data_IF_662903756177
#
_entry.id   IF_662903756177
#
_cell.length_a   1.000
_cell.length_b   1.000
_cell.length_c   1.000
_cell.angle_alpha   90.00
_cell.angle_beta   90.00
_cell.angle_gamma   90.00
#
_symmetry.space_group_name_H-M   'P 1'
#
loop_
_entity.id
_entity.type
_entity.pdbx_description
1 polymer ?
#
# COMPACT_ATOMS: atom_id res chain seq x y z
N UNK A 1 68.27 -1.11 19.06
CA UNK A 1 67.70 -1.62 18.05
C UNK A 1 66.28 -2.34 17.99
N UNK A 2 67.10 -3.46 18.44
CA UNK A 2 66.10 -4.61 19.12
C UNK A 2 64.91 -4.67 20.33
N UNK A 3 65.42 -3.59 21.40
CA UNK A 3 64.46 -3.16 22.73
C UNK A 3 63.57 -2.32 22.19
N UNK A 4 63.82 -1.36 21.38
CA UNK A 4 62.44 -0.47 20.90
C UNK A 4 61.23 -0.71 20.17
N UNK A 5 61.65 -2.33 19.42
CA UNK A 5 60.84 -2.45 19.00
C UNK A 5 59.97 -4.16 19.53
N UNK A 6 60.85 -4.16 20.90
CA UNK A 6 59.92 -5.32 21.62
C UNK A 6 59.38 -4.35 22.53
N UNK A 7 59.14 -2.96 23.14
CA UNK A 7 58.89 -1.81 23.60
C UNK A 7 57.64 -1.65 23.09
N UNK A 8 57.56 -1.14 21.63
CA UNK A 8 56.62 -0.74 20.83
C UNK A 8 55.27 -1.92 20.75
N UNK A 9 55.60 -3.40 20.61
CA UNK A 9 55.02 -4.11 20.75
C UNK A 9 54.14 -4.97 22.24
N UNK A 10 54.78 -4.23 23.41
CA UNK A 10 54.08 -4.10 24.44
C UNK A 10 53.13 -2.98 24.69
N UNK A 11 52.98 -1.60 24.29
CA UNK A 11 52.39 -1.02 23.82
C UNK A 11 50.88 -0.84 23.21
N UNK A 12 50.90 -2.12 22.58
CA UNK A 12 50.25 -2.23 21.28
C UNK A 12 48.94 -3.32 22.43
N UNK A 13 49.54 -3.82 23.51
CA UNK A 13 48.77 -5.01 24.29
C UNK A 13 47.92 -4.46 25.44
N UNK A 14 48.08 -2.78 25.61
CA UNK A 14 47.20 -3.04 26.73
C UNK A 14 45.76 -3.26 26.64
N UNK A 15 45.11 -3.74 28.00
CA UNK A 15 43.88 -4.30 27.59
C UNK A 15 43.36 -3.33 27.97
N UNK A 16 42.01 -2.89 26.70
CA UNK A 16 41.33 -2.14 26.59
C UNK A 16 40.66 -2.17 28.23
N UNK A 17 40.52 -0.98 28.59
CA UNK A 17 39.71 -1.32 29.88
C UNK A 17 38.29 -1.64 29.75
N UNK A 18 38.08 -3.02 30.84
CA UNK A 18 36.88 -3.71 30.58
C UNK A 18 35.69 -2.68 31.29
N UNK A 19 36.03 -1.67 31.21
CA UNK A 19 34.76 -0.53 31.74
C UNK A 19 33.79 0.55 30.51
N UNK A 20 35.07 0.11 29.14
CA UNK A 20 35.03 1.04 28.09
C UNK A 20 33.81 -0.15 27.23
N UNK A 21 33.76 -1.19 27.61
CA UNK A 21 32.84 -2.37 26.77
C UNK A 21 31.35 -1.85 27.30
N UNK A 22 31.28 -1.04 26.73
CA UNK A 22 29.49 -0.68 26.85
C UNK A 22 28.87 -2.05 26.27
N UNK A 23 28.00 -2.73 27.08
CA UNK A 23 27.29 -3.57 26.89
C UNK A 23 26.85 -3.83 25.50
N UNK A 24 27.46 -3.98 24.43
CA UNK A 24 26.93 -3.86 22.72
C UNK A 24 25.12 -4.92 23.13
N UNK A 25 24.29 -4.02 23.39
CA UNK A 25 23.22 -4.53 23.45
C UNK A 25 22.95 -5.09 22.05
N UNK A 26 23.14 -6.54 22.15
CA UNK A 26 22.83 -7.67 21.44
C UNK A 26 21.22 -6.86 21.12
N UNK A 27 20.44 -6.29 20.65
CA UNK A 27 19.14 -6.48 20.53
C UNK A 27 19.10 -7.40 19.54
N UNK A 28 18.29 -8.95 19.67
CA UNK A 28 18.28 -9.92 18.44
C UNK A 28 17.22 -9.18 17.94
N UNK A 29 18.21 -9.51 16.71
CA UNK A 29 17.81 -8.64 14.99
C UNK A 29 16.33 -10.14 14.94
N UNK A 30 15.38 -9.90 15.74
CA UNK A 30 13.81 -10.26 15.73
C UNK A 30 13.80 -9.28 14.34
N UNK A 31 13.34 -10.10 13.27
CA UNK A 31 13.03 -9.34 12.14
C UNK A 31 11.74 -9.11 12.59
N UNK A 32 11.37 -7.42 13.09
CA UNK A 32 10.25 -6.86 13.31
C UNK A 32 9.62 -7.08 12.35
N UNK A 33 9.00 -8.23 12.04
CA UNK A 33 7.61 -8.09 10.77
C UNK A 33 6.87 -6.78 10.68
N UNK A 34 7.30 -5.99 10.05
CA UNK A 34 6.54 -4.86 9.76
C UNK A 34 4.69 -5.32 10.21
N UNK A 35 3.95 -4.93 11.09
CA UNK A 35 3.00 -5.34 11.17
C UNK A 35 2.24 -4.66 10.45
N UNK A 36 1.34 -5.09 9.56
CA UNK A 36 1.08 -4.17 8.05
C UNK A 36 -0.51 -3.46 8.85
N UNK A 37 -0.30 -3.03 9.53
CA UNK A 37 -1.26 -2.47 10.63
C UNK A 37 -2.23 -1.60 10.00
N UNK A 38 -1.74 -1.14 9.08
CA UNK A 38 -2.55 0.09 8.41
C UNK A 38 -2.23 -0.08 6.72
N UNK A 39 -3.57 0.35 5.79
CA UNK A 39 -3.12 0.49 4.35
C UNK A 39 -2.87 2.09 4.55
N UNK A 40 -1.68 3.08 5.06
CA UNK A 40 -1.86 4.02 5.28
C UNK A 40 -2.24 5.02 3.88
N UNK A 41 -3.35 4.76 3.35
CA UNK A 41 -3.59 5.55 1.86
C UNK A 41 -4.55 6.27 2.15
N UNK A 42 -4.20 7.64 1.33
CA UNK A 42 -5.35 8.75 1.45
C UNK A 42 -6.74 8.70 1.48
N UNK A 43 -7.31 9.49 2.50
CA UNK A 43 -8.64 9.39 1.86
C UNK A 43 -9.16 9.66 0.36
N UNK A 44 -8.64 10.52 -0.23
CA UNK A 44 -8.58 11.31 -1.37
C UNK A 44 -8.16 9.87 -2.49
N UNK A 45 -7.85 8.62 -1.94
CA UNK A 45 -7.53 7.57 -3.40
C UNK A 45 -8.45 6.78 -3.17
N UNK A 46 -9.42 6.75 -1.70
CA UNK A 46 -10.46 5.85 -1.39
C UNK A 46 -11.76 6.45 -2.20
N UNK A 47 -11.58 7.67 -2.49
CA UNK A 47 -13.16 8.44 -3.37
C UNK A 47 -12.71 8.57 -4.73
N UNK A 48 -11.51 8.23 -5.04
CA UNK A 48 -11.40 8.27 -7.07
C UNK A 48 -11.21 6.74 -7.05
N UNK A 49 -10.88 5.80 -6.23
CA UNK A 49 -11.30 4.45 -6.53
C UNK A 49 -12.72 4.18 -6.93
N UNK A 50 -13.55 4.73 -5.73
CA UNK A 50 -14.67 4.61 -5.79
C UNK A 50 -15.78 4.92 -6.99
N UNK A 51 -15.18 6.12 -7.26
CA UNK A 51 -15.51 6.82 -8.48
C UNK A 51 -15.04 5.93 -9.90
N UNK A 52 -14.25 5.42 -9.57
CA UNK A 52 -13.47 4.75 -10.96
C UNK A 52 -14.87 3.26 -11.15
N UNK A 53 -15.15 2.78 -10.10
CA UNK A 53 -15.90 1.73 -9.78
C UNK A 53 -17.21 2.08 -10.44
N UNK A 54 -18.01 3.12 -9.88
CA UNK A 54 -19.19 3.85 -10.17
C UNK A 54 -19.22 4.02 -11.65
N UNK A 55 -17.85 4.78 -11.96
CA UNK A 55 -17.83 4.75 -13.38
C UNK A 55 -18.06 3.37 -14.33
N UNK A 56 -17.57 2.69 -14.77
CA UNK A 56 -17.36 1.43 -14.57
C UNK A 56 -18.83 0.50 -14.77
N UNK A 57 -19.63 0.64 -13.52
CA UNK A 57 -21.01 0.07 -13.65
C UNK A 57 -21.95 1.09 -14.19
N UNK A 58 -21.77 2.50 -14.35
CA UNK A 58 -22.93 3.17 -15.05
C UNK A 58 -22.40 3.29 -16.48
N UNK A 59 -21.20 2.90 -17.03
CA UNK A 59 -20.74 2.41 -18.25
C UNK A 59 -21.03 1.64 -18.82
N UNK A 60 -21.33 0.23 -18.22
CA UNK A 60 -21.92 -0.68 -18.24
C UNK A 60 -23.57 -0.63 -18.60
N UNK A 61 -24.20 -0.03 -17.43
CA UNK A 61 -25.58 0.04 -17.92
C UNK A 61 -26.41 0.99 -18.64
N UNK A 62 -25.10 1.90 -18.75
CA UNK A 62 -25.66 2.74 -20.40
C UNK A 62 -25.30 1.59 -21.77
N UNK A 63 -24.60 0.93 -21.41
CA UNK A 63 -24.46 0.12 -22.51
C UNK A 63 -25.74 -1.42 -22.68
N UNK A 64 -25.58 -2.14 -21.70
CA UNK A 64 -26.69 -2.85 -21.27
C UNK A 64 -28.27 -2.17 -21.59
N UNK A 65 -28.75 -0.94 -21.35
CA UNK A 65 -29.98 -0.78 -21.71
C UNK A 65 -30.83 -1.27 -20.39
N UNK A 66 -31.92 -1.94 -20.68
CA UNK A 66 -32.92 -1.87 -19.26
C UNK A 66 -33.16 -3.90 -19.83
N UNK A 67 -32.51 -4.52 -20.57
CA UNK A 67 -32.44 -5.57 -20.87
C UNK A 67 -32.95 -6.80 -19.39
N UNK A 68 -33.18 -7.36 -18.82
CA UNK A 68 -33.23 -8.15 -17.84
C UNK A 68 -32.36 -8.85 -17.67
N UNK A 69 -31.79 -9.54 -18.70
CA UNK A 69 -30.43 -10.31 -18.12
C UNK A 69 -29.07 -9.63 -17.89
N UNK A 70 -28.98 -8.74 -18.38
CA UNK A 70 -27.63 -7.86 -19.01
C UNK A 70 -28.10 -7.30 -17.44
N UNK A 71 -29.11 -6.77 -16.87
CA UNK A 71 -29.32 -6.38 -15.48
C UNK A 71 -29.14 -6.95 -14.45
N UNK A 72 -29.35 -8.51 -14.40
CA UNK A 72 -29.57 -9.58 -13.62
C UNK A 72 -27.61 -9.75 -13.28
N UNK A 73 -26.59 -9.46 -14.67
CA UNK A 73 -25.41 -10.02 -14.38
C UNK A 73 -24.58 -8.88 -13.54
N UNK A 74 -25.28 -7.67 -14.13
CA UNK A 74 -24.56 -6.43 -13.93
C UNK A 74 -24.91 -6.44 -11.65
N UNK A 75 -26.11 -6.81 -11.65
CA UNK A 75 -26.53 -6.59 -10.24
C UNK A 75 -25.30 -7.95 -9.51
N UNK A 76 -25.49 -8.79 -9.66
CA UNK A 76 -24.53 -10.23 -9.07
C UNK A 76 -23.10 -9.01 -9.46
N UNK A 77 -22.62 -9.03 -10.21
CA UNK A 77 -20.91 -8.46 -10.28
C UNK A 77 -20.75 -7.21 -9.12
N UNK A 78 -22.06 -6.11 -9.25
CA UNK A 78 -21.86 -5.12 -8.23
C UNK A 78 -22.12 -6.03 -6.84
N UNK A 79 -22.94 -6.77 -6.53
CA UNK A 79 -22.73 -7.15 -5.09
C UNK A 79 -21.46 -8.09 -5.06
N UNK A 80 -20.69 -8.59 -6.01
CA UNK A 80 -19.49 -8.95 -5.83
C UNK A 80 -18.55 -7.99 -5.24
N UNK A 81 -18.57 -6.99 -5.95
CA UNK A 81 -17.80 -5.97 -5.82
C UNK A 81 -18.09 -5.23 -3.95
N UNK A 82 -19.30 -5.15 -4.20
CA UNK A 82 -20.08 -4.22 -2.70
C UNK A 82 -19.37 -5.41 -1.16
N UNK A 83 -19.31 -7.05 -1.46
CA UNK A 83 -18.46 -7.77 -0.82
C UNK A 83 -17.17 -8.13 -0.48
N UNK A 84 -16.87 -7.48 -1.29
CA UNK A 84 -14.77 -7.80 -1.59
C UNK A 84 -14.23 -6.37 -0.71
N UNK A 85 -15.42 -5.14 -0.86
CA UNK A 85 -14.98 -3.93 -0.46
C UNK A 85 -15.18 -3.79 1.13
N UNK A 86 -17.08 -5.11 1.34
CA UNK A 86 -17.33 -4.42 2.80
C UNK A 86 -16.61 -5.64 3.39
N UNK A 87 -15.85 -6.77 3.11
CA UNK A 87 -15.57 -7.50 3.50
C UNK A 87 -13.97 -6.72 4.11
N UNK A 88 -13.27 -6.05 3.42
CA UNK A 88 -11.99 -5.69 3.47
C UNK A 88 -11.90 -4.66 4.41
N UNK A 89 -13.56 -3.53 4.66
CA UNK A 89 -13.58 -2.53 5.62
C UNK A 89 -13.93 -2.99 6.95
N UNK A 90 -14.57 -4.39 7.20
CA UNK A 90 -14.54 -4.89 8.19
C UNK A 90 -13.48 -5.09 8.80
N UNK A 91 -12.29 -5.94 7.70
CA UNK A 91 -11.20 -6.57 8.52
C UNK A 91 -10.16 -5.39 8.80
N UNK A 92 -10.14 -4.08 8.48
CA UNK A 92 -9.70 -2.60 9.03
C UNK A 92 -10.09 -2.25 9.56
N UNK A 93 -11.34 -2.39 10.12
CA UNK A 93 -12.09 -1.87 11.39
C UNK A 93 -12.14 -2.92 12.52
N UNK A 94 -11.46 -4.06 12.31
CA UNK A 94 -11.00 -4.78 13.47
C UNK A 94 -9.23 -4.37 14.40
N UNK A 95 -9.12 -3.68 13.74
CA UNK A 95 -7.37 -3.03 14.28
C UNK A 95 -7.34 -2.19 15.04
N UNK A 96 -6.88 -2.44 16.05
CA UNK A 96 -6.37 -1.93 17.25
C UNK A 96 -5.65 -0.18 17.07
N UNK A 97 -6.18 0.76 17.80
CA UNK A 97 -5.92 2.52 17.85
C UNK A 97 -5.23 2.89 16.84
N UNK A 98 -5.45 3.43 15.81
CA UNK A 98 -4.66 3.77 14.52
C UNK A 98 -3.37 4.90 14.96
N UNK A 99 -2.29 4.20 14.57
CA UNK A 99 -1.31 5.79 14.75
C UNK A 99 -1.46 6.23 13.31
N UNK A 100 -1.11 7.61 13.46
CA UNK A 100 -1.74 8.75 12.70
C UNK A 100 -0.58 7.88 11.13
N UNK A 101 -0.73 8.34 10.34
CA UNK A 101 -0.58 7.78 8.97
C UNK A 101 0.97 8.83 8.62
N UNK A 102 2.16 8.28 8.35
CA UNK A 102 2.99 8.91 7.59
C UNK A 102 2.75 10.25 7.14
N UNK A 103 1.84 9.78 6.00
CA UNK A 103 1.17 11.11 4.90
C UNK A 103 0.35 12.26 5.90
N UNK A 104 -0.11 11.32 6.93
CA UNK A 104 -0.86 12.88 8.10
C UNK A 104 0.28 13.38 8.91
N UNK A 105 1.58 12.90 9.10
CA UNK A 105 2.43 13.63 10.06
C UNK A 105 3.42 14.61 8.67
N UNK A 106 3.13 14.53 7.13
CA UNK A 106 4.24 15.90 6.71
C UNK A 106 4.87 14.98 6.02
N UNK A 107 5.27 13.50 6.21
CA UNK A 107 6.57 12.89 5.66
C UNK A 107 5.84 12.36 4.60
N UNK A 108 6.42 12.77 3.26
CA UNK A 108 5.43 13.02 1.98
C UNK A 108 6.07 11.34 1.35
N UNK A 109 6.43 10.41 2.00
CA UNK A 109 7.18 9.34 1.93
C UNK A 109 6.87 8.06 2.69
N UNK A 110 6.09 7.07 2.03
CA UNK A 110 5.71 5.34 3.15
C UNK A 110 7.13 4.87 2.48
N UNK A 111 7.53 3.88 4.06
CA UNK A 111 7.97 3.42 4.00
C UNK A 111 7.55 1.95 3.34
N UNK A 112 7.98 0.82 2.14
CA UNK A 112 7.82 -0.25 1.77
C UNK A 112 8.83 -1.05 2.23
N UNK A 113 8.21 -2.53 2.18
CA UNK A 113 9.57 -3.65 1.67
C UNK A 113 10.79 -3.52 0.60
N UNK A 114 10.03 -2.75 -0.43
CA UNK A 114 10.85 -2.59 -1.47
C UNK A 114 12.09 -1.12 -1.21
N UNK A 115 11.71 -0.48 -0.21
CA UNK A 115 11.74 0.69 -0.01
C UNK A 115 11.10 2.41 0.03
N UNK A 116 11.44 3.57 0.20
CA UNK A 116 11.18 4.59 0.46
C UNK A 116 9.99 4.76 -0.79
N UNK A 117 8.84 5.23 -1.02
CA UNK A 117 7.75 5.26 -2.37
C UNK A 117 6.78 6.34 -2.12
N UNK A 118 7.11 7.51 -2.55
CA UNK A 118 6.51 8.75 -3.25
C UNK A 118 4.78 8.36 -2.71
N UNK A 119 4.06 9.50 -2.41
CA UNK A 119 2.69 9.51 -2.63
C UNK A 119 2.07 9.65 -3.65
N UNK A 120 2.84 10.30 -4.61
CA UNK A 120 2.21 9.66 -6.26
C UNK A 120 2.45 8.45 -6.84
N UNK A 121 3.41 7.76 -6.34
CA UNK A 121 3.40 6.34 -6.89
C UNK A 121 3.19 5.17 -6.20
N UNK A 122 2.70 5.39 -4.98
CA UNK A 122 1.83 4.66 -4.30
C UNK A 122 0.63 4.85 -4.60
N UNK A 123 -0.04 5.96 -5.18
CA UNK A 123 -1.65 6.07 -5.63
C UNK A 123 -1.46 6.10 -7.14
N UNK A 124 -0.52 6.28 -8.30
CA UNK A 124 -0.53 5.70 -9.36
C UNK A 124 -0.68 3.94 -9.05
N UNK A 125 0.11 3.43 -8.59
CA UNK A 125 -0.42 1.64 -8.74
C UNK A 125 -1.26 1.40 -8.27
N UNK A 126 -2.34 2.20 -7.13
CA UNK A 126 -3.06 1.51 -6.47
C UNK A 126 -4.35 2.07 -7.11
N UNK A 127 -4.30 2.90 -7.82
CA UNK A 127 -5.42 4.03 -9.17
C UNK A 127 -5.53 2.80 -10.20
N UNK A 128 -3.84 2.85 -10.90
CA UNK A 128 -4.05 1.70 -12.31
C UNK A 128 -5.06 1.09 -12.67
N UNK A 129 -5.59 0.16 -11.67
CA UNK A 129 -6.25 -1.17 -11.58
C UNK A 129 -7.90 0.33 -12.38
N UNK A 130 -8.28 0.32 -10.80
CA UNK A 130 -9.45 1.12 -11.59
C UNK A 130 -9.69 1.85 -12.49
N UNK A 131 -8.78 2.74 -12.42
CA UNK A 131 -8.97 3.61 -14.24
C UNK A 131 -8.62 3.33 -15.10
N UNK A 132 -8.28 2.00 -15.47
CA UNK A 132 -8.25 0.82 -16.44
C UNK A 132 -9.97 0.43 -16.78
N UNK A 133 -10.38 -0.44 -15.45
CA UNK A 133 -11.46 -0.19 -15.38
C UNK A 133 -12.75 0.31 -15.33
N UNK A 134 -12.47 1.68 -15.24
CA UNK A 134 -13.60 2.62 -15.66
C UNK A 134 -13.45 3.23 -16.87
N UNK A 135 -12.45 3.15 -17.84
CA UNK A 135 -11.67 3.27 -18.81
C UNK A 135 -12.67 2.24 -19.91
N UNK A 136 -12.54 1.14 -19.78
CA UNK A 136 -13.33 -0.02 -20.24
C UNK A 136 -14.52 0.12 -20.66
N UNK A 137 -15.31 0.39 -19.29
CA UNK A 137 -16.64 0.70 -19.30
C UNK A 137 -17.09 1.92 -19.85
N UNK A 138 -16.19 3.07 -19.92
CA UNK A 138 -16.66 4.63 -20.91
C UNK A 138 -16.53 3.90 -22.10
N UNK A 139 -15.82 3.12 -22.67
CA UNK A 139 -15.13 2.32 -23.82
C UNK A 139 -16.60 1.57 -24.23
N UNK A 140 -16.98 0.52 -23.97
CA UNK A 140 -18.53 -0.03 -23.98
C UNK A 140 -19.41 1.03 -24.27
N UNK A 141 -19.66 1.66 -22.98
CA UNK A 141 -20.74 2.66 -23.00
C UNK A 141 -20.65 3.45 -24.90
N UNK A 142 -19.32 3.80 -25.14
CA UNK A 142 -19.39 4.84 -26.52
C UNK A 142 -19.74 3.71 -27.65
N UNK A 143 -19.09 2.47 -27.28
CA UNK A 143 -19.29 1.39 -28.63
C UNK A 143 -20.67 1.04 -29.12
N UNK A 144 -21.32 0.72 -27.69
CA UNK A 144 -22.96 0.40 -27.91
C UNK A 144 -24.14 1.09 -28.53
N UNK A 145 -23.23 3.09 -27.97
CA UNK A 145 -24.19 3.92 -28.82
C UNK A 145 -23.99 3.92 -29.72
N UNK A 146 -22.65 4.12 -30.13
CA UNK A 146 -21.88 4.08 -31.72
C UNK A 146 -22.54 2.66 -32.64
N UNK A 147 -22.86 1.80 -31.61
CA UNK A 147 -23.86 0.67 -32.84
C UNK A 147 -25.25 0.91 -32.47
N UNK A 148 -25.78 1.55 -32.08
CA UNK A 148 -27.28 1.86 -31.69
C UNK A 148 -27.73 0.49 -31.09
N UNK A 149 -27.12 0.23 -30.26
CA UNK A 149 -27.58 -0.26 -28.86
C UNK A 149 -28.40 0.07 -28.04
#
# INVERSE_FOLDING_TARGET
>A
MLDELQSAALVEQTPVPLDAARPVRIIPDIPVQPEATDLQIPKSVWHVMWACYALFFLGLLAAIGTELSGLFMLTISAAYTFMFFGTAAVLFGLNPPRKKSHFEHGIGVLETWTGPMSRSAVAGQILAVPLCIALFGISIAVIARAVGL
#
